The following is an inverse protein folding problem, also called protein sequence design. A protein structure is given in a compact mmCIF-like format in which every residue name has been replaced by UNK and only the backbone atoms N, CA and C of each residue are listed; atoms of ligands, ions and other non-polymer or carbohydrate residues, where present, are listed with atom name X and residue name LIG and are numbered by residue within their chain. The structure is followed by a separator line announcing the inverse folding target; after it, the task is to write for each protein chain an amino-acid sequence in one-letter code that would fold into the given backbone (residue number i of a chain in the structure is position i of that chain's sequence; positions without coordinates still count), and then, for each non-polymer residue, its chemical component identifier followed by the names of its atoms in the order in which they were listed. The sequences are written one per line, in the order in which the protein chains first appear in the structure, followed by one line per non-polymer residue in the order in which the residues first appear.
data_IF_744171524878
#
_entry.id   IF_744171524878
#
_cell.length_a   1.000
_cell.length_b   1.000
_cell.length_c   1.000
_cell.angle_alpha   90.00
_cell.angle_beta   90.00
_cell.angle_gamma   90.00
#
_symmetry.space_group_name_H-M   'P 1'
#
loop_
_entity.id
_entity.type
_entity.pdbx_description
1 polymer ?
#
# COMPACT_ATOMS: atom_id res chain seq x y z
N UNK A 1 22.23 -34.01 -6.64
CA UNK A 1 22.29 -32.67 -6.51
C UNK A 1 22.06 -31.63 -6.52
N UNK A 2 20.56 -30.94 -7.40
CA UNK A 2 20.54 -30.09 -8.02
C UNK A 2 19.42 -29.23 -7.70
N UNK A 3 18.53 -29.43 -6.92
CA UNK A 3 17.47 -28.63 -6.72
C UNK A 3 17.73 -27.38 -5.60
N UNK A 4 17.98 -27.00 -5.30
CA UNK A 4 17.81 -26.13 -4.25
C UNK A 4 18.42 -24.59 -4.64
N UNK A 5 18.75 -24.58 -5.97
CA UNK A 5 19.23 -23.15 -6.38
C UNK A 5 18.14 -22.03 -6.96
N UNK A 6 17.06 -23.00 -7.62
CA UNK A 6 15.98 -22.60 -8.06
C UNK A 6 15.06 -21.61 -7.66
N UNK A 7 15.00 -21.38 -6.28
CA UNK A 7 14.24 -20.87 -5.43
C UNK A 7 14.34 -19.42 -5.00
N UNK A 8 15.70 -19.78 -4.54
CA UNK A 8 16.44 -18.17 -4.63
C UNK A 8 16.85 -17.16 -5.49
N UNK A 9 17.37 -17.82 -6.52
CA UNK A 9 17.12 -17.11 -7.94
C UNK A 9 16.02 -16.00 -8.69
N UNK A 10 15.18 -16.97 -8.49
CA UNK A 10 13.61 -16.26 -8.71
C UNK A 10 13.11 -15.33 -7.63
N UNK A 11 13.31 -15.60 -6.71
CA UNK A 11 12.94 -14.93 -5.20
C UNK A 11 13.44 -13.41 -5.38
N UNK A 12 15.17 -13.64 -5.36
CA UNK A 12 15.82 -12.29 -5.69
C UNK A 12 15.77 -11.70 -6.82
N UNK A 13 15.19 -12.26 -8.12
CA UNK A 13 14.78 -11.61 -9.36
C UNK A 13 13.54 -10.85 -9.15
N UNK A 14 12.77 -11.26 -8.40
CA UNK A 14 11.23 -10.75 -8.67
C UNK A 14 11.37 -9.23 -7.16
N UNK A 15 11.90 -9.65 -6.77
CA UNK A 15 12.63 -8.42 -5.45
C UNK A 15 13.02 -6.91 -6.02
N UNK A 16 13.93 -7.47 -7.13
CA UNK A 16 14.74 -6.90 -8.23
C UNK A 16 14.11 -6.08 -8.89
N UNK A 17 13.25 -6.66 -9.35
CA UNK A 17 12.46 -6.31 -10.73
C UNK A 17 11.23 -5.18 -9.89
N UNK A 18 10.81 -5.86 -8.64
CA UNK A 18 9.92 -4.85 -8.03
C UNK A 18 10.45 -3.55 -7.45
N UNK A 19 11.69 -3.57 -6.79
CA UNK A 19 12.44 -2.26 -6.28
C UNK A 19 13.12 -1.36 -7.77
N UNK A 20 13.03 -1.82 -8.84
CA UNK A 20 13.35 -0.95 -10.29
C UNK A 20 12.25 -0.87 -10.71
N UNK A 21 10.76 -1.16 -11.26
CA UNK A 21 9.67 -0.46 -11.80
C UNK A 21 9.05 0.60 -10.56
N UNK A 22 9.43 0.68 -9.12
CA UNK A 22 8.95 1.71 -8.39
C UNK A 22 9.77 3.22 -8.05
N UNK A 23 10.47 3.15 -9.04
CA UNK A 23 11.52 4.31 -9.10
C UNK A 23 11.70 5.25 -10.10
N UNK A 24 10.47 5.49 -10.51
CA UNK A 24 10.42 7.20 -11.29
C UNK A 24 8.63 7.42 -11.44
N UNK A 25 8.55 8.83 -11.29
CA UNK A 25 7.51 9.54 -11.30
C UNK A 25 6.58 9.49 -11.53
N UNK A 26 5.64 7.96 -12.03
CA UNK A 26 4.83 7.37 -12.85
C UNK A 26 3.28 8.03 -12.92
N UNK A 27 3.35 8.90 -14.45
CA UNK A 27 1.55 9.30 -14.92
C UNK A 27 0.81 8.26 -14.12
N UNK A 28 -0.13 9.13 -13.19
CA UNK A 28 -1.44 8.81 -13.21
C UNK A 28 -1.11 7.81 -11.08
N UNK A 29 -0.06 7.74 -10.24
CA UNK A 29 -0.12 7.51 -9.24
C UNK A 29 -0.27 8.73 -8.10
N UNK A 30 -0.95 8.25 -7.14
CA UNK A 30 -1.42 9.40 -6.42
C UNK A 30 -0.55 9.11 -5.18
N UNK A 31 -0.76 10.04 -4.34
CA UNK A 31 -0.19 10.11 -2.56
C UNK A 31 -1.89 9.78 -1.81
N UNK A 32 -2.08 9.00 -1.10
CA UNK A 32 -3.59 8.67 -0.22
C UNK A 32 -2.98 8.42 1.46
N UNK A 33 -3.68 9.48 2.24
CA UNK A 33 -3.80 9.31 3.64
C UNK A 33 -4.75 8.44 4.14
N UNK A 34 -4.36 7.00 4.33
CA UNK A 34 -5.58 5.94 5.05
C UNK A 34 -5.05 6.32 6.88
N UNK A 35 -7.05 6.56 6.99
CA UNK A 35 -6.86 6.44 9.06
C UNK A 35 -8.15 5.35 8.98
N UNK A 36 -8.23 4.59 10.34
CA UNK A 36 -8.78 4.16 10.82
C UNK A 36 -9.39 4.82 12.21
N UNK A 37 -10.71 4.97 12.30
CA UNK A 37 -11.11 5.32 13.16
C UNK A 37 -12.20 4.32 13.84
N UNK A 38 -12.44 4.62 15.18
CA UNK A 38 -13.10 3.92 15.79
C UNK A 38 -12.76 2.17 15.70
N UNK A 39 -11.76 2.03 15.59
CA UNK A 39 -11.57 0.65 14.94
C UNK A 39 -10.38 0.19 16.10
N UNK A 40 -10.35 -0.53 17.05
CA UNK A 40 -9.36 -1.84 17.94
C UNK A 40 -9.82 -3.05 17.46
N UNK A 41 -8.29 -4.30 17.10
CA UNK A 41 -6.96 -3.02 16.81
C UNK A 41 -7.48 -2.59 15.43
N UNK A 42 -6.58 -1.61 15.13
CA UNK A 42 -6.07 -0.94 13.41
C UNK A 42 -6.01 -2.64 12.47
N UNK A 43 -6.88 -2.60 11.69
CA UNK A 43 -6.31 -3.13 10.25
C UNK A 43 -4.89 -3.53 10.08
N UNK A 44 -3.95 -3.93 10.20
CA UNK A 44 -2.74 -4.23 8.98
C UNK A 44 -3.07 -4.39 7.25
N UNK A 45 -3.00 -3.55 6.99
CA UNK A 45 -2.77 -3.50 5.83
C UNK A 45 -1.63 -3.74 4.53
N UNK A 46 -0.74 -3.72 5.11
CA UNK A 46 0.71 -4.25 4.57
C UNK A 46 0.48 -5.53 3.89
N UNK A 47 -0.50 -6.39 4.50
CA UNK A 47 -0.23 -7.97 4.10
C UNK A 47 -1.94 -8.74 3.24
N UNK A 48 -2.28 -7.10 3.00
CA UNK A 48 -4.26 -7.14 2.22
C UNK A 48 -3.47 -7.79 1.14
N UNK A 49 -3.82 -8.91 0.54
CA UNK A 49 -3.82 -9.32 -0.88
C UNK A 49 -4.23 -8.83 -2.35
N UNK A 50 -5.59 -7.96 -1.75
CA UNK A 50 -6.33 -7.40 -2.85
C UNK A 50 -5.61 -5.85 -2.93
N UNK A 51 -4.80 -5.28 -1.74
CA UNK A 51 -4.05 -4.24 -1.86
C UNK A 51 -2.54 -4.01 -2.75
N UNK A 52 -1.85 -5.48 -2.07
CA UNK A 52 -0.84 -5.81 -2.56
C UNK A 52 -0.05 -5.33 -4.11
N UNK A 53 -1.18 -5.46 -5.12
CA UNK A 53 -0.56 -5.36 -6.09
C UNK A 53 -1.47 -3.63 -7.02
N UNK A 54 -2.20 -2.88 -6.11
CA UNK A 54 -2.91 -1.73 -6.29
C UNK A 54 -2.00 -0.13 -5.71
N UNK A 55 -1.33 -0.94 -4.73
CA UNK A 55 -1.09 0.53 -3.82
C UNK A 55 0.01 -0.01 -3.08
N UNK A 56 1.00 1.43 -2.77
CA UNK A 56 2.06 0.80 -2.21
C UNK A 56 2.46 1.97 -0.79
N UNK A 57 2.76 0.75 0.67
CA UNK A 57 2.58 1.81 1.70
C UNK A 57 4.01 2.41 1.77
N UNK A 58 4.21 3.99 1.65
CA UNK A 58 5.14 4.32 1.86
C UNK A 58 5.95 4.76 3.08
N UNK A 59 5.00 4.77 4.37
CA UNK A 59 4.67 5.09 5.69
C UNK A 59 3.70 4.68 6.58
N UNK A 60 4.08 4.35 7.75
CA UNK A 60 2.65 4.12 8.75
C UNK A 60 3.27 4.91 10.30
N UNK A 61 2.65 5.84 10.32
CA UNK A 61 2.51 6.50 11.82
C UNK A 61 1.24 6.98 12.30
N UNK A 62 1.41 6.53 13.87
CA UNK A 62 -0.15 6.90 14.73
C UNK A 62 -1.16 6.04 13.62
N UNK A 63 -1.28 5.15 13.80
CA UNK A 63 -2.39 4.56 12.80
C UNK A 63 -2.89 4.95 11.10
N UNK A 64 -2.24 6.23 10.93
CA UNK A 64 -2.26 6.36 9.50
C UNK A 64 -0.74 6.28 8.33
N UNK A 65 -1.65 5.48 7.23
CA UNK A 65 -0.74 4.87 6.65
C UNK A 65 -0.82 5.80 5.12
N UNK A 66 0.38 6.04 4.70
CA UNK A 66 0.40 7.06 3.88
C UNK A 66 0.69 5.76 2.80
N UNK A 67 -0.26 5.69 1.64
CA UNK A 67 0.01 5.32 -0.20
C UNK A 67 0.10 5.74 -0.65
N UNK A 68 1.00 5.24 -1.71
CA UNK A 68 1.18 5.21 -3.21
C UNK A 68 -0.36 4.28 -4.03
N UNK A 69 -0.62 4.64 -4.36
CA UNK A 69 -2.06 4.32 -5.22
C UNK A 69 -2.42 4.49 -6.93
N UNK A 70 -2.44 3.79 -7.92
CA UNK A 70 -3.05 4.39 -9.08
C UNK A 70 -4.57 4.27 -9.14
N UNK A 71 -4.96 3.55 -7.78
CA UNK A 71 -6.70 3.38 -7.72
C UNK A 71 -7.03 4.74 -6.96
N UNK A 72 -8.05 5.30 -7.60
CA UNK A 72 -8.80 6.51 -6.62
C UNK A 72 -9.36 6.24 -4.58
N UNK A 73 -9.15 7.23 -4.18
CA UNK A 73 -9.91 7.11 -2.87
C UNK A 73 -10.65 6.53 -2.72
N UNK A 74 -12.11 6.37 -3.58
CA UNK A 74 -13.33 5.59 -3.13
C UNK A 74 -13.14 4.06 -3.45
N UNK A 75 -12.14 3.66 -4.12
CA UNK A 75 -11.83 2.41 -4.82
C UNK A 75 -10.63 1.68 -3.57
N UNK A 76 -9.75 2.20 -3.05
CA UNK A 76 -8.99 1.94 -1.64
C UNK A 76 -10.14 2.21 -0.89
N UNK A 77 -11.07 2.69 -0.23
CA UNK A 77 -12.02 2.88 0.70
C UNK A 77 -12.64 1.60 0.86
N UNK A 78 -13.43 1.58 -0.51
CA UNK A 78 -14.46 0.02 -0.86
C UNK A 78 -13.75 -1.53 -0.41
N UNK A 79 -12.62 -1.38 -1.03
CA UNK A 79 -11.72 -2.78 -0.54
C UNK A 79 -11.02 -2.84 1.12
N UNK A 80 -11.08 -1.93 1.56
CA UNK A 80 -10.59 -1.54 2.82
C UNK A 80 -12.01 -2.28 3.83
N UNK A 81 -12.97 -1.52 3.57
CA UNK A 81 -14.59 -1.90 3.99
C UNK A 81 -14.86 -3.19 3.89
N UNK A 82 -14.76 -3.77 2.45
CA UNK A 82 -15.12 -5.26 2.28
C UNK A 82 -13.89 -6.17 3.14
N UNK A 83 -12.38 -6.06 2.91
CA UNK A 83 -11.86 -7.11 3.61
C UNK A 83 -11.55 -7.14 4.87
N UNK A 84 -11.95 -6.08 5.77
CA UNK A 84 -12.20 -5.71 7.13
C UNK A 84 -13.23 -5.80 7.67
N UNK A 85 -14.62 -5.82 6.81
CA UNK A 85 -15.71 -5.11 7.41
C UNK A 85 -16.19 -4.17 8.29
N UNK A 86 -15.50 -3.06 7.25
CA UNK A 86 -15.25 -1.43 8.15
C UNK A 86 -16.66 -1.05 7.92
N UNK A 87 -17.24 0.00 8.60
CA UNK A 87 -18.36 0.68 8.26
C UNK A 87 -17.90 1.85 7.20
N UNK A 88 -18.58 3.13 6.63
CA UNK A 88 -18.05 4.13 6.16
C UNK A 88 -17.50 4.99 7.04
N UNK A 89 -17.32 5.11 8.32
CA UNK A 89 -17.30 5.86 9.32
C UNK A 89 -15.60 5.74 9.71
N UNK A 90 -15.27 4.45 9.96
CA UNK A 90 -14.65 3.71 10.33
C UNK A 90 -13.35 3.78 9.44
N UNK A 91 -13.43 4.28 8.15
CA UNK A 91 -12.31 4.30 6.77
C UNK A 91 -12.38 5.43 6.37
N UNK A 92 -11.32 6.20 6.58
CA UNK A 92 -11.00 7.78 5.83
C UNK A 92 -9.82 7.35 5.13
N UNK A 93 -10.59 7.75 3.88
CA UNK A 93 -8.73 8.12 2.94
C UNK A 93 -9.03 9.52 2.31
N UNK A 94 -8.09 10.07 2.21
CA UNK A 94 -7.67 11.54 1.86
C UNK A 94 -6.77 11.66 1.37
N UNK A 95 -6.83 12.33 -0.55
CA UNK A 95 -5.71 12.47 -1.68
C UNK A 95 -4.47 13.29 -0.73
N UNK A 96 -3.89 12.91 -0.47
CA UNK A 96 -2.40 13.75 0.20
C UNK A 96 -2.00 15.04 -0.74
N UNK A 97 -1.45 15.88 -0.56
CA UNK A 97 -0.66 16.65 -1.32
C UNK A 97 1.18 15.32 -1.11
N UNK A 98 1.67 15.73 -2.52
CA UNK A 98 2.76 14.95 -2.53
C UNK A 98 3.99 15.67 -1.55
N UNK A 99 4.24 15.41 -0.53
CA UNK A 99 5.03 15.71 0.52
C UNK A 99 6.34 15.64 -0.60
N UNK A 100 7.09 17.01 -0.33
CA UNK A 100 8.56 16.99 -0.86
C UNK A 100 9.67 16.10 -0.18
N UNK A 101 9.97 15.85 -1.03
CA UNK A 101 11.01 14.58 -1.22
C UNK A 101 11.63 14.74 0.02
N UNK A 102 12.70 15.80 0.32
CA UNK A 102 13.27 16.42 1.67
C UNK A 102 12.87 16.64 2.67
N UNK A 103 11.68 16.13 3.51
CA UNK A 103 10.90 16.60 4.47
C UNK A 103 10.95 15.18 5.38
N UNK A 104 11.22 14.33 4.98
CA UNK A 104 11.59 12.56 5.55
C UNK A 104 12.90 12.53 6.20
#
# INVERSE_FOLDING_TARGET
MTSLISLMGVGVIVVLVKRAFFSDKADGYFNYFVRFEDTDPIPDIAENPNLKNKLQIISCRDGVYVVLSKINDAKIKEILMTDYHLTPRQVVVQTGAPAPLHAL
#
